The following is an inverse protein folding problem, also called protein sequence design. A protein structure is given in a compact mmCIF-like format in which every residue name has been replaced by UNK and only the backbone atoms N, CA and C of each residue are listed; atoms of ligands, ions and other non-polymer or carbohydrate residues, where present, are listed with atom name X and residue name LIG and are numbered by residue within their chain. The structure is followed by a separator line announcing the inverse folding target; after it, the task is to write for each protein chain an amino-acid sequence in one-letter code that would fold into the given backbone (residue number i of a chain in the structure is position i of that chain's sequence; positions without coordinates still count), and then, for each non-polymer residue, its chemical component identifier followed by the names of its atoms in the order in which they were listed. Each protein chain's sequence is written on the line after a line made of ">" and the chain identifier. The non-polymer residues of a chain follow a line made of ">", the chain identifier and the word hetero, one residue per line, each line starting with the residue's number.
data_IF_998233932380
#
_entry.id   IF_998233932380
#
_cell.length_a   1.000
_cell.length_b   1.000
_cell.length_c   1.000
_cell.angle_alpha   90.00
_cell.angle_beta   90.00
_cell.angle_gamma   90.00
#
_symmetry.space_group_name_H-M   'P 1'
#
loop_
_entity.id
_entity.type
_entity.pdbx_description
1 polymer ?
#
# COMPACT_ATOMS: atom_id res chain seq x y z
N UNK A 1 -8.59 32.07 4.80
CA UNK A 1 -9.62 30.88 3.27
C UNK A 1 -8.59 29.68 3.59
N UNK A 2 -9.52 28.68 3.40
CA UNK A 2 -8.69 27.57 2.96
C UNK A 2 -8.60 27.62 1.49
N UNK A 3 -6.94 27.21 1.76
CA UNK A 3 -6.69 27.06 0.49
C UNK A 3 -7.39 25.99 -0.41
N UNK A 4 -8.37 26.16 -1.29
CA UNK A 4 -9.31 25.39 -2.40
C UNK A 4 -8.66 24.18 -2.46
N UNK A 5 -8.95 23.21 -1.38
CA UNK A 5 -8.54 21.57 -1.81
C UNK A 5 -8.98 21.58 -3.40
N UNK A 6 -8.38 21.70 -4.86
CA UNK A 6 -8.51 21.20 -5.64
C UNK A 6 -8.48 20.14 -5.82
N UNK A 7 -9.88 19.03 -6.02
CA UNK A 7 -9.67 18.26 -6.10
C UNK A 7 -8.93 17.13 -7.22
N UNK A 8 -7.67 16.76 -6.87
CA UNK A 8 -6.74 16.14 -7.75
C UNK A 8 -7.40 15.52 -8.66
N UNK A 9 -7.46 15.77 -9.86
CA UNK A 9 -8.43 14.87 -10.60
C UNK A 9 -7.74 14.44 -11.99
N UNK A 10 -6.12 14.47 -11.53
CA UNK A 10 -5.33 13.93 -12.56
C UNK A 10 -4.96 12.37 -12.42
N UNK A 11 -5.24 12.20 -13.97
CA UNK A 11 -5.51 10.98 -14.53
C UNK A 11 -4.62 11.01 -15.83
N UNK A 12 -3.98 9.36 -15.77
CA UNK A 12 -3.45 9.13 -17.57
C UNK A 12 -4.50 8.59 -18.21
N UNK A 13 -4.60 9.87 -19.67
CA UNK A 13 -5.25 9.53 -20.63
C UNK A 13 -4.75 8.50 -21.61
N UNK A 14 -5.31 7.68 -22.37
CA UNK A 14 -4.82 6.74 -23.19
C UNK A 14 -5.61 6.65 -24.42
N UNK A 15 -5.57 7.34 -25.25
CA UNK A 15 -6.49 6.96 -26.61
C UNK A 15 -6.08 6.19 -27.45
N UNK A 16 -6.53 4.91 -28.09
CA UNK A 16 -6.35 3.90 -28.56
C UNK A 16 -7.00 4.79 -30.49
N UNK A 17 -6.37 4.00 -31.68
CA UNK A 17 -6.49 4.46 -32.88
C UNK A 17 -6.77 2.98 -33.57
N UNK A 18 -7.23 2.92 -34.36
CA UNK A 18 -7.83 2.21 -35.44
C UNK A 18 -6.33 1.51 -36.17
N UNK A 19 -5.55 2.58 -36.30
CA UNK A 19 -4.21 2.34 -37.17
C UNK A 19 -3.49 1.15 -36.12
N UNK A 20 -4.05 0.78 -34.73
CA UNK A 20 -2.72 0.04 -33.72
C UNK A 20 -2.19 1.33 -32.76
N UNK A 21 -1.79 1.86 -33.21
CA UNK A 21 -1.07 3.02 -32.34
C UNK A 21 -2.31 3.58 -31.21
N UNK A 22 -1.18 4.01 -29.76
CA UNK A 22 -1.65 4.55 -28.71
C UNK A 22 -1.38 5.81 -28.95
N UNK A 23 -1.84 6.82 -27.67
CA UNK A 23 -1.55 8.09 -27.57
C UNK A 23 -1.71 8.38 -25.83
N UNK A 24 -0.29 8.85 -25.38
CA UNK A 24 -0.28 8.56 -23.69
C UNK A 24 -0.53 10.00 -23.69
N UNK A 25 -2.06 10.83 -22.64
CA UNK A 25 -2.25 12.20 -22.68
C UNK A 25 -1.74 12.36 -20.94
N UNK A 26 -0.59 12.71 -20.88
CA UNK A 26 -0.43 12.82 -19.52
C UNK A 26 -1.11 14.34 -18.68
N UNK A 27 -1.27 14.82 -17.51
CA UNK A 27 -1.72 16.12 -16.99
C UNK A 27 -0.54 17.35 -17.22
N UNK A 28 -1.21 18.51 -17.19
CA UNK A 28 -0.12 19.46 -17.63
C UNK A 28 0.99 19.75 -16.81
N UNK A 29 0.58 19.44 -15.28
CA UNK A 29 0.78 20.07 -14.18
C UNK A 29 1.36 18.61 -13.19
N UNK A 30 2.46 17.66 -14.31
CA UNK A 30 2.66 16.49 -13.27
C UNK A 30 3.59 17.23 -12.44
N UNK A 31 3.55 16.79 -10.74
CA UNK A 31 4.59 16.74 -10.08
C UNK A 31 5.41 15.37 -9.52
N UNK A 32 6.84 16.23 -9.28
CA UNK A 32 8.02 15.23 -9.99
C UNK A 32 7.55 13.74 -9.39
N UNK A 33 7.02 13.45 -7.86
CA UNK A 33 6.67 12.59 -7.27
C UNK A 33 5.91 11.32 -8.27
N UNK A 34 5.00 12.06 -8.98
CA UNK A 34 3.89 11.28 -9.95
C UNK A 34 4.68 11.06 -11.26
N UNK A 35 5.43 11.19 -11.63
CA UNK A 35 6.82 10.67 -12.89
C UNK A 35 6.98 9.07 -13.02
N UNK A 36 6.45 8.74 -11.54
CA UNK A 36 7.51 7.90 -11.27
C UNK A 36 6.06 6.71 -11.43
N UNK A 37 4.96 7.44 -11.03
CA UNK A 37 3.55 6.24 -11.01
C UNK A 37 3.49 6.25 -12.31
N UNK A 38 3.50 7.58 -13.35
CA UNK A 38 3.31 7.22 -15.09
C UNK A 38 4.32 6.02 -15.28
N UNK A 39 5.58 5.96 -15.13
CA UNK A 39 6.54 5.20 -15.41
C UNK A 39 5.85 3.96 -15.00
N UNK A 40 5.58 3.67 -14.12
CA UNK A 40 4.94 2.06 -13.42
C UNK A 40 3.82 1.53 -14.32
N UNK A 41 2.90 2.58 -14.32
CA UNK A 41 1.66 1.88 -15.37
C UNK A 41 1.90 1.73 -16.98
N UNK A 42 3.22 2.03 -17.48
CA UNK A 42 3.35 1.89 -18.96
C UNK A 42 3.16 0.31 -19.15
N UNK A 43 3.58 -0.84 -18.79
CA UNK A 43 3.87 -2.24 -18.46
C UNK A 43 1.96 -1.81 -18.53
N UNK A 44 1.30 -1.78 -18.03
CA UNK A 44 -0.46 -2.09 -18.00
C UNK A 44 -1.03 -1.14 -18.79
N UNK A 45 -0.70 -0.33 -19.40
CA UNK A 45 -1.31 0.45 -20.41
C UNK A 45 -0.66 -0.45 -21.82
N UNK A 46 0.11 -1.19 -22.10
CA UNK A 46 0.03 -1.86 -22.99
C UNK A 46 -0.26 -2.71 -23.04
N UNK A 47 -0.84 -3.56 -21.98
CA UNK A 47 -1.56 -4.64 -21.13
C UNK A 47 -2.32 -4.57 -21.85
N UNK A 48 -3.60 -3.05 -21.12
CA UNK A 48 -5.05 -3.10 -21.48
C UNK A 48 -5.50 -2.61 -22.69
N UNK A 49 -4.28 -1.57 -23.51
CA UNK A 49 -4.83 -1.60 -25.31
C UNK A 49 -4.63 -2.73 -26.30
N UNK A 50 -3.97 -3.78 -25.65
CA UNK A 50 -3.98 -4.72 -26.17
C UNK A 50 -4.93 -5.73 -26.13
N UNK A 51 -5.24 -6.01 -24.76
CA UNK A 51 -6.72 -6.68 -24.57
C UNK A 51 -7.87 -5.79 -24.90
N UNK A 52 -7.79 -4.60 -24.54
CA UNK A 52 -9.40 -3.80 -25.44
C UNK A 52 -8.93 -4.51 -27.01
N UNK A 53 -8.24 -4.34 -27.65
CA UNK A 53 -8.55 -4.68 -29.09
C UNK A 53 -8.92 -6.03 -28.92
N UNK A 54 -8.11 -7.07 -28.39
CA UNK A 54 -9.19 -8.27 -28.59
C UNK A 54 -10.31 -8.42 -28.29
N UNK A 55 -10.75 -7.26 -27.81
CA UNK A 55 -12.69 -6.93 -27.03
C UNK A 55 -13.33 -6.49 -28.02
N UNK A 56 -12.37 -5.90 -29.42
CA UNK A 56 -13.05 -5.15 -30.47
C UNK A 56 -12.83 -3.74 -30.30
N UNK A 57 -12.21 -3.23 -29.27
CA UNK A 57 -12.50 -1.74 -29.06
C UNK A 57 -10.81 -1.36 -29.47
N UNK A 58 -11.07 -1.03 -31.26
CA UNK A 58 -10.16 -0.80 -31.75
C UNK A 58 -9.99 0.83 -31.77
N UNK A 59 -10.62 1.55 -31.26
CA UNK A 59 -10.81 3.16 -31.11
C UNK A 59 -11.50 3.59 -29.82
N UNK A 60 -10.83 3.73 -28.78
CA UNK A 60 -10.89 4.09 -27.53
C UNK A 60 -10.30 4.77 -26.58
N UNK A 61 -10.81 5.68 -25.61
CA UNK A 61 -10.53 6.65 -24.91
C UNK A 61 -10.49 5.89 -23.50
N UNK A 62 -9.79 5.65 -22.70
CA UNK A 62 -9.98 4.97 -20.86
C UNK A 62 -8.41 5.56 -20.42
N UNK A 63 -9.21 6.20 -18.65
CA UNK A 63 -8.27 6.61 -17.75
C UNK A 63 -7.38 5.72 -16.79
N UNK A 64 -6.58 5.89 -16.37
CA UNK A 64 -5.76 5.46 -14.98
C UNK A 64 -5.81 6.58 -14.16
N UNK A 65 -6.12 6.48 -12.80
CA UNK A 65 -5.76 7.03 -11.79
C UNK A 65 -4.46 7.15 -11.30
N UNK A 66 -4.06 8.41 -11.03
CA UNK A 66 -2.34 8.53 -10.57
C UNK A 66 -2.53 9.16 -9.36
N UNK A 67 -3.41 9.70 -8.66
CA UNK A 67 -3.48 10.27 -7.19
C UNK A 67 -4.01 9.37 -6.14
N UNK A 68 -3.92 9.51 -4.63
CA UNK A 68 -4.58 8.74 -4.18
C UNK A 68 -6.25 9.77 -3.42
N UNK A 69 -6.49 10.50 -4.15
CA UNK A 69 -7.92 10.72 -4.50
C UNK A 69 -8.66 9.80 -5.62
N UNK A 70 -10.25 10.26 -4.98
CA UNK A 70 -11.15 9.09 -6.45
C UNK A 70 -10.93 9.83 -7.55
N UNK A 71 -10.67 8.92 -8.77
CA UNK A 71 -11.46 10.37 -9.81
C UNK A 71 -12.84 10.62 -10.35
N UNK A 72 -13.05 11.86 -11.04
CA UNK A 72 -13.87 11.97 -11.37
C UNK A 72 -14.66 11.75 -12.42
N UNK A 73 -13.87 10.44 -13.21
CA UNK A 73 -14.25 10.19 -14.90
C UNK A 73 -13.90 8.69 -14.31
N UNK A 74 -14.82 8.20 -15.33
CA UNK A 74 -14.14 6.01 -15.73
C UNK A 74 -12.89 6.17 -15.67
N UNK A 75 -12.33 5.45 -14.61
CA UNK A 75 -10.74 4.88 -14.50
C UNK A 75 -10.30 3.89 -13.55
N UNK A 76 -9.25 3.29 -14.55
CA UNK A 76 -8.58 1.83 -13.83
C UNK A 76 -8.29 3.07 -12.52
N UNK A 77 -8.40 1.65 -11.25
CA UNK A 77 -8.09 2.36 -10.10
C UNK A 77 -7.03 1.54 -9.60
N UNK A 78 -6.26 2.09 -8.15
CA UNK A 78 -4.87 1.92 -7.47
C UNK A 78 -5.61 1.07 -6.35
N UNK A 79 -6.80 1.87 -5.42
CA UNK A 79 -7.67 0.94 -4.52
C UNK A 79 -8.54 1.95 -4.29
N UNK A 80 -9.20 1.59 -3.90
CA UNK A 80 -11.29 1.46 -3.31
C UNK A 80 -11.30 1.61 -1.77
N UNK A 81 -12.59 2.39 -1.45
CA UNK A 81 -13.66 1.90 0.10
C UNK A 81 -13.78 0.38 -0.33
N UNK A 82 -13.67 0.17 1.32
CA UNK A 82 -13.42 -1.26 1.62
C UNK A 82 -14.71 -1.76 1.65
N UNK A 83 -16.13 -0.67 1.94
CA UNK A 83 -17.25 -0.87 1.67
C UNK A 83 -17.87 -1.67 0.15
N UNK A 84 -17.20 -0.83 -0.76
CA UNK A 84 -17.46 -1.35 -2.23
C UNK A 84 -17.52 -2.45 -2.80
N UNK A 85 -18.22 -3.23 -3.71
CA UNK A 85 -17.72 -4.61 -4.23
C UNK A 85 -16.11 -4.69 -5.26
N UNK A 86 -15.34 -5.37 -4.82
CA UNK A 86 -13.73 -5.12 -5.57
C UNK A 86 -14.05 -6.30 -6.74
N UNK A 87 -14.95 -6.78 -6.62
CA UNK A 87 -15.19 -7.85 -7.88
C UNK A 87 -16.18 -6.83 -9.00
N UNK A 88 -16.46 -5.95 -8.53
CA UNK A 88 -17.31 -4.96 -9.64
C UNK A 88 -16.79 -3.78 -9.75
N UNK A 89 -15.12 -3.41 -9.71
CA UNK A 89 -14.41 -2.35 -9.97
C UNK A 89 -12.96 -2.37 -10.69
N UNK A 90 -12.73 -1.95 -11.78
CA UNK A 90 -11.41 -1.91 -12.83
C UNK A 90 -10.17 -1.77 -11.66
N UNK A 91 -9.68 -2.40 -10.30
CA UNK A 91 -9.22 -2.12 -9.09
C UNK A 91 -7.60 -2.81 -10.22
N UNK A 92 -6.16 -2.14 -10.50
CA UNK A 92 -5.02 -2.31 -10.90
C UNK A 92 -4.13 -2.99 -9.95
N UNK A 93 -2.95 -3.29 -10.06
CA UNK A 93 -1.89 -3.68 -9.56
C UNK A 93 -1.30 -2.18 -9.18
N UNK A 94 -0.86 -1.82 -7.68
CA UNK A 94 -0.53 -0.56 -7.34
C UNK A 94 1.04 -0.29 -7.96
N UNK A 95 1.49 0.89 -7.72
CA UNK A 95 2.50 1.58 -8.34
C UNK A 95 4.04 1.21 -7.97
N UNK A 96 3.93 0.45 -6.52
CA UNK A 96 4.84 -0.33 -6.19
C UNK A 96 4.91 -1.85 -7.32
N UNK A 97 3.95 -2.58 -6.81
CA UNK A 97 4.09 -3.88 -7.83
C UNK A 97 3.96 -3.48 -9.18
N UNK A 98 3.77 -2.32 -9.90
CA UNK A 98 3.89 -2.43 -11.43
C UNK A 98 4.94 -2.24 -11.67
N UNK A 99 5.74 -1.45 -10.86
CA UNK A 99 6.60 -0.72 -11.09
C UNK A 99 7.76 -1.57 -11.20
N UNK A 100 7.91 -2.25 -10.02
CA UNK A 100 8.90 -3.54 -9.85
C UNK A 100 8.55 -5.07 -9.99
N UNK A 101 7.60 -5.02 -11.10
CA UNK A 101 7.60 -6.55 -11.61
C UNK A 101 7.02 -7.58 -10.83
N UNK A 102 5.58 -7.02 -9.99
CA UNK A 102 5.74 -8.13 -8.84
C UNK A 102 6.58 -8.13 -7.78
N UNK A 103 7.55 -7.11 -7.49
CA UNK A 103 8.71 -7.25 -6.71
C UNK A 103 9.42 -8.17 -6.91
N UNK A 104 9.84 -8.40 -8.44
CA UNK A 104 10.99 -9.58 -8.51
C UNK A 104 12.28 -9.20 -7.89
N UNK A 105 12.58 -8.62 -7.70
CA UNK A 105 14.36 -7.87 -7.27
C UNK A 105 14.09 -8.44 -5.73
N UNK A 106 13.03 -7.83 -4.86
CA UNK A 106 12.68 -7.70 -3.55
C UNK A 106 12.32 -9.43 -3.40
N UNK A 107 12.24 -9.90 -3.90
CA UNK A 107 11.11 -11.71 -4.06
C UNK A 107 12.67 -12.00 -3.67
N UNK A 108 13.73 -12.19 -5.00
CA UNK A 108 14.90 -12.62 -4.72
C UNK A 108 15.70 -12.55 -3.21
N UNK A 109 15.61 -11.50 -2.63
CA UNK A 109 16.05 -10.99 -1.63
C UNK A 109 15.21 -11.98 -0.31
N UNK A 110 13.88 -11.94 0.03
CA UNK A 110 13.54 -12.68 0.60
C UNK A 110 13.37 -14.18 0.44
N UNK A 111 13.76 -14.74 -0.63
CA UNK A 111 14.19 -15.96 -0.87
C UNK A 111 15.77 -16.32 0.78
N UNK A 112 16.42 -15.34 0.82
CA UNK A 112 17.52 -15.00 1.62
C UNK A 112 17.12 -15.06 2.74
N UNK A 113 16.29 -15.11 3.34
CA UNK A 113 15.27 -14.55 4.63
C UNK A 113 15.42 -16.49 4.99
N UNK A 114 15.75 -16.39 6.55
CA UNK A 114 15.80 -17.48 7.83
C UNK A 114 14.63 -18.00 7.89
N UNK A 115 14.42 -19.12 8.03
CA UNK A 115 13.03 -19.47 8.46
C UNK A 115 12.62 -18.72 9.61
N UNK A 116 10.97 -19.17 9.72
CA UNK A 116 10.24 -17.53 10.28
C UNK A 116 10.98 -18.04 12.01
N UNK A 117 11.09 -19.14 12.26
CA UNK A 117 11.16 -19.20 13.74
C UNK A 117 12.69 -19.06 14.49
N UNK A 118 13.44 -18.73 13.57
CA UNK A 118 14.95 -18.03 13.74
C UNK A 118 14.94 -16.31 13.38
N UNK A 119 13.56 -15.85 13.24
CA UNK A 119 14.01 -14.19 13.00
C UNK A 119 14.00 -13.76 13.91
N UNK A 120 13.94 -12.64 14.36
CA UNK A 120 13.81 -12.18 15.02
C UNK A 120 12.58 -11.77 15.92
N UNK A 121 12.02 -11.88 17.19
CA UNK A 121 10.74 -12.09 18.03
C UNK A 121 10.67 -10.86 18.63
N UNK A 122 9.99 -10.37 17.20
CA UNK A 122 9.83 -8.88 18.16
C UNK A 122 8.76 -8.13 17.00
N UNK A 123 7.50 -7.65 16.98
CA UNK A 123 6.75 -6.65 15.90
C UNK A 123 7.86 -5.33 15.54
N UNK A 124 7.88 -5.42 14.08
CA UNK A 124 8.40 -4.26 13.93
C UNK A 124 7.54 -3.23 12.73
N UNK A 125 7.51 -1.71 13.23
CA UNK A 125 6.94 -0.32 11.82
C UNK A 125 8.27 0.51 11.60
N UNK A 126 8.67 0.54 10.48
CA UNK A 126 8.99 1.55 10.11
C UNK A 126 8.00 2.42 8.65
N UNK A 127 8.20 3.72 9.14
CA UNK A 127 7.49 4.67 8.30
C UNK A 127 7.30 6.36 8.21
N UNK A 128 6.84 6.72 7.17
CA UNK A 128 7.06 8.42 7.37
C UNK A 128 5.48 8.79 7.91
N UNK A 129 5.42 9.97 8.92
CA UNK A 129 4.41 10.47 9.28
C UNK A 129 3.23 10.72 7.94
N UNK A 130 2.96 10.20 7.11
CA UNK A 130 1.56 9.99 6.18
C UNK A 130 0.50 9.82 6.72
N UNK A 131 -0.55 10.10 6.39
CA UNK A 131 -2.01 10.00 6.83
C UNK A 131 -2.78 11.39 7.44
N UNK A 132 -2.30 12.47 7.31
CA UNK A 132 -3.36 13.91 7.25
C UNK A 132 -2.09 14.43 6.17
N UNK A 133 -2.78 15.75 5.45
CA UNK A 133 -1.90 16.87 5.41
C UNK A 133 -1.62 18.30 6.22
N UNK A 134 -1.08 18.88 6.02
CA UNK A 134 -0.86 20.42 6.61
C UNK A 134 -0.71 19.39 8.25
N UNK A 135 0.15 19.09 9.03
CA UNK A 135 0.55 18.29 9.95
C UNK A 135 1.24 19.80 10.55
N UNK A 136 0.41 19.72 12.15
CA UNK A 136 1.33 20.14 13.52
C UNK A 136 1.41 19.43 14.24
N UNK A 137 1.92 20.02 15.36
CA UNK A 137 2.34 18.71 16.50
C UNK A 137 0.76 18.42 16.91
N UNK A 138 -0.26 19.41 17.39
CA UNK A 138 -1.56 18.90 17.75
C UNK A 138 -2.10 17.92 16.82
N UNK A 139 -2.17 18.38 15.52
CA UNK A 139 -2.89 17.15 14.04
C UNK A 139 -2.05 16.11 14.53
N UNK A 140 -0.49 16.38 14.33
CA UNK A 140 0.62 15.00 14.36
C UNK A 140 -0.04 13.88 15.34
N UNK A 141 -0.05 14.33 16.12
CA UNK A 141 -0.41 13.57 17.34
C UNK A 141 -1.56 12.73 17.41
N UNK A 142 -2.74 13.13 16.45
CA UNK A 142 -4.00 12.27 16.36
C UNK A 142 -3.75 11.26 15.11
N UNK A 143 -2.43 11.18 14.78
CA UNK A 143 -2.36 10.39 13.95
C UNK A 143 -2.14 8.47 14.25
N UNK A 144 -3.24 7.96 13.51
CA UNK A 144 -2.98 6.17 13.94
C UNK A 144 -1.57 5.78 14.12
N UNK A 145 -0.47 6.31 12.75
CA UNK A 145 1.02 5.69 13.04
C UNK A 145 1.67 6.34 14.17
N UNK A 146 1.47 7.70 15.06
CA UNK A 146 1.96 8.41 15.98
C UNK A 146 1.64 7.41 17.29
N UNK A 147 -0.10 6.81 17.39
CA UNK A 147 -0.33 6.09 18.47
C UNK A 147 0.28 4.60 18.61
N UNK A 148 0.35 4.06 17.29
CA UNK A 148 1.20 2.56 16.90
C UNK A 148 2.60 2.79 17.14
N UNK A 149 3.50 4.38 17.14
CA UNK A 149 4.81 4.72 17.47
C UNK A 149 4.54 4.88 19.33
N UNK A 150 3.72 5.23 19.87
CA UNK A 150 3.54 5.53 21.39
C UNK A 150 3.04 3.99 22.14
N UNK A 151 2.86 3.27 21.93
CA UNK A 151 2.48 1.73 22.17
C UNK A 151 3.66 1.10 22.31
N UNK A 152 4.61 1.35 21.06
CA UNK A 152 6.06 0.90 21.29
C UNK A 152 6.95 1.39 22.45
N UNK A 153 6.52 2.64 23.19
CA UNK A 153 6.99 3.26 24.74
C UNK A 153 6.57 2.34 25.63
N UNK A 154 5.64 1.53 25.42
CA UNK A 154 4.81 0.82 26.55
C UNK A 154 5.35 -0.62 26.60
N UNK A 155 5.31 -1.22 25.69
CA UNK A 155 6.23 -2.62 24.98
C UNK A 155 7.14 -2.42 24.44
N UNK A 156 8.54 -1.75 24.83
CA UNK A 156 9.78 -1.55 23.66
C UNK A 156 10.65 -3.04 23.58
N UNK A 157 9.76 -4.33 24.18
CA UNK A 157 10.70 -5.30 24.13
C UNK A 157 10.07 -6.55 23.28
N UNK A 158 8.79 -5.82 22.68
CA UNK A 158 7.82 -6.18 21.60
C UNK A 158 7.33 -5.83 20.38
N UNK A 159 7.22 -4.63 20.77
CA UNK A 159 6.97 -3.83 19.46
C UNK A 159 8.51 -2.36 19.51
N UNK A 160 8.61 -2.54 18.02
CA UNK A 160 9.65 -1.44 17.70
C UNK A 160 8.63 -0.53 16.66
N UNK A 161 7.93 0.17 17.07
CA UNK A 161 7.56 1.34 15.72
C UNK A 161 8.54 2.29 15.71
N UNK A 162 8.74 3.16 14.77
CA UNK A 162 9.20 4.21 14.85
C UNK A 162 9.05 5.10 13.18
N UNK A 163 9.39 6.03 13.18
CA UNK A 163 8.95 6.88 12.19
C UNK A 163 10.71 7.24 11.29
N UNK A 164 10.59 7.17 10.36
CA UNK A 164 11.54 6.80 9.55
C UNK A 164 11.85 8.16 8.85
N UNK A 165 10.56 9.21 8.46
CA UNK A 165 10.50 10.58 7.76
C UNK A 165 9.51 11.52 8.57
N UNK A 166 9.49 12.73 8.89
CA UNK A 166 8.50 13.47 8.63
C UNK A 166 7.87 13.99 7.79
N UNK A 167 6.80 14.19 7.29
CA UNK A 167 6.48 14.91 5.99
C UNK A 167 5.05 15.59 6.13
N UNK A 168 4.73 16.54 4.49
CA UNK A 168 3.45 16.20 4.68
C UNK A 168 3.28 17.55 5.92
N UNK A 169 4.05 18.23 6.49
CA UNK A 169 3.23 19.44 7.19
C UNK A 169 3.24 20.38 7.08
N UNK A 170 2.51 21.61 7.56
CA UNK A 170 1.61 23.05 7.27
C UNK A 170 3.27 24.01 6.87
N UNK A 171 4.41 24.01 7.54
CA UNK A 171 5.31 24.88 7.53
C UNK A 171 6.61 23.92 7.67
N UNK A 172 7.98 24.52 7.39
CA UNK A 172 8.80 24.09 8.25
C UNK A 172 9.14 23.62 9.54
N UNK A 173 9.04 24.78 9.77
CA UNK A 173 8.59 25.12 11.51
C UNK A 173 8.12 23.78 11.97
N UNK A 174 6.97 23.87 11.59
CA UNK A 174 5.84 22.50 12.28
C UNK A 174 6.41 21.30 11.74
N UNK A 175 7.53 20.73 10.80
CA UNK A 175 8.67 20.20 10.34
C UNK A 175 9.77 19.77 11.45
N UNK A 176 10.19 20.66 12.02
CA UNK A 176 11.50 21.08 13.28
C UNK A 176 10.78 20.74 14.34
N UNK A 177 9.52 21.18 14.27
CA UNK A 177 8.89 20.82 15.99
C UNK A 177 8.48 19.03 16.36
N UNK A 178 7.74 18.75 14.92
CA UNK A 178 7.13 16.91 15.08
C UNK A 178 9.01 16.53 14.77
N UNK A 179 9.74 16.86 14.56
CA UNK A 179 10.55 16.12 14.45
C UNK A 179 11.60 15.84 15.98
N UNK A 180 11.74 17.21 16.33
CA UNK A 180 12.19 17.68 17.60
C UNK A 180 11.52 16.46 18.85
N UNK A 181 10.50 16.51 18.78
CA UNK A 181 9.66 16.11 19.58
C UNK A 181 9.60 14.89 19.50
N UNK A 182 9.41 13.84 18.11
CA UNK A 182 10.20 12.33 18.32
C UNK A 182 11.25 12.23 18.64
N UNK A 183 12.52 12.61 18.37
CA UNK A 183 14.15 12.52 18.99
C UNK A 183 13.46 12.75 20.35
N UNK A 184 12.93 13.55 21.10
CA UNK A 184 13.01 13.69 22.46
C UNK A 184 12.12 12.19 23.12
N UNK A 185 10.81 11.89 22.32
CA UNK A 185 10.30 10.31 22.64
C UNK A 185 11.72 8.77 22.10
N UNK A 186 12.64 8.95 21.62
CA UNK A 186 12.83 8.08 20.71
C UNK A 186 11.87 7.72 19.78
N UNK A 187 11.30 8.16 19.21
CA UNK A 187 9.94 7.90 17.97
C UNK A 187 10.67 8.07 16.33
N UNK A 188 12.20 8.34 16.59
CA UNK A 188 12.14 8.21 15.41
C UNK A 188 13.87 7.61 15.04
N UNK A 189 14.07 7.28 13.88
CA UNK A 189 15.22 6.05 13.47
C UNK A 189 15.18 6.28 12.06
N UNK A 190 16.62 6.14 11.38
CA UNK A 190 17.00 5.92 9.68
C UNK A 190 15.45 4.76 9.08
N UNK A 191 15.67 4.77 8.21
CA UNK A 191 14.72 4.22 7.00
C UNK A 191 15.08 3.09 7.36
N UNK A 192 14.31 1.57 7.32
CA UNK A 192 14.61 0.22 7.10
C UNK A 192 14.63 0.06 6.24
N UNK A 193 14.98 -0.95 5.35
CA UNK A 193 14.97 -1.46 3.83
C UNK A 193 14.11 -2.77 4.29
N UNK A 194 13.44 -3.23 3.22
CA UNK A 194 11.95 -4.52 3.40
C UNK A 194 12.65 -5.08 3.56
N UNK A 195 13.86 -6.16 3.02
CA UNK A 195 14.52 -7.48 3.69
C UNK A 195 14.96 -7.31 5.12
N UNK A 196 15.49 -6.33 5.45
CA UNK A 196 16.14 -6.19 6.91
C UNK A 196 14.61 -6.07 7.64
N UNK A 197 13.50 -5.27 7.03
CA UNK A 197 12.02 -5.66 8.53
C UNK A 197 11.75 -7.38 8.04
N UNK A 198 11.71 -7.57 6.89
CA UNK A 198 11.76 -9.14 6.64
C UNK A 198 12.37 -10.13 7.57
N UNK A 199 13.72 -9.62 8.42
CA UNK A 199 14.36 -10.33 9.40
C UNK A 199 13.73 -10.50 10.88
N UNK A 200 12.35 -9.96 11.23
CA UNK A 200 11.53 -10.24 12.13
C UNK A 200 10.36 -10.71 11.93
N UNK A 201 9.74 -11.49 12.76
CA UNK A 201 8.88 -12.67 12.83
C UNK A 201 7.32 -12.17 12.94
N UNK A 202 7.11 -10.48 12.80
CA UNK A 202 5.86 -9.24 12.69
C UNK A 202 6.03 -8.08 12.48
N UNK A 203 5.30 -7.78 11.23
CA UNK A 203 5.31 -6.62 10.64
C UNK A 203 3.64 -6.04 10.90
N UNK A 204 4.11 -4.59 11.23
CA UNK A 204 2.57 -3.99 11.30
C UNK A 204 2.51 -3.41 9.96
N UNK A 205 1.19 -3.73 9.32
CA UNK A 205 0.51 -3.22 8.26
C UNK A 205 -0.17 -1.81 8.81
N UNK A 206 -0.50 -0.88 8.58
CA UNK A 206 -1.15 0.72 8.68
C UNK A 206 -1.17 1.80 8.09
N UNK A 207 -1.93 2.15 7.96
CA UNK A 207 -2.63 3.18 6.28
C UNK A 207 -1.59 3.89 6.83
N UNK A 208 -1.67 5.27 5.37
CA UNK A 208 -1.21 6.46 5.21
C UNK A 208 -2.16 7.24 5.13
N UNK A 209 -2.17 8.15 4.05
CA UNK A 209 -2.92 8.45 3.17
C UNK A 209 -4.28 7.78 2.76
N UNK A 210 -4.04 6.86 2.38
CA UNK A 210 -4.76 5.77 1.77
C UNK A 210 -4.50 4.13 2.20
N UNK A 211 -4.50 3.36 2.16
CA UNK A 211 -4.27 1.91 2.56
C UNK A 211 -2.68 1.60 1.98
N UNK A 212 -2.04 1.03 2.96
CA UNK A 212 -0.50 0.81 2.63
C UNK A 212 0.05 -0.10 1.35
N UNK A 213 0.36 0.80 0.34
CA UNK A 213 0.88 0.11 -0.92
C UNK A 213 1.91 -0.84 -0.30
N UNK A 214 2.16 -1.22 0.79
CA UNK A 214 3.40 -2.26 1.34
C UNK A 214 2.56 -3.13 1.88
N UNK A 215 1.44 -3.46 1.93
CA UNK A 215 0.78 -4.94 2.35
C UNK A 215 1.55 -6.07 1.41
N UNK A 216 1.11 -5.99 0.40
CA UNK A 216 1.72 -7.08 -0.80
C UNK A 216 3.08 -7.90 -0.18
N UNK A 217 4.09 -6.81 -0.48
CA UNK A 217 5.66 -6.62 -0.23
C UNK A 217 5.43 -7.60 1.45
N UNK A 218 4.83 -7.28 2.28
CA UNK A 218 5.40 -7.33 3.43
C UNK A 218 5.06 -9.00 4.05
N UNK A 219 3.54 -9.29 3.05
CA UNK A 219 3.38 -10.68 2.85
C UNK A 219 4.00 -11.82 2.06
N UNK A 220 5.03 -10.94 1.44
CA UNK A 220 6.03 -11.60 0.61
C UNK A 220 7.22 -12.11 1.39
N UNK A 221 6.95 -11.18 1.93
CA UNK A 221 8.43 -11.40 3.12
C UNK A 221 7.93 -12.71 3.67
N UNK A 222 7.46 -13.30 4.01
CA UNK A 222 6.94 -14.32 5.14
C UNK A 222 7.24 -13.97 6.91
N UNK A 223 6.87 -13.00 6.99
CA UNK A 223 6.91 -12.48 8.28
C UNK A 223 4.85 -12.73 8.91
N UNK A 224 4.90 -12.56 9.96
CA UNK A 224 3.17 -12.73 10.29
C UNK A 224 2.53 -11.37 9.84
N UNK A 225 1.69 -10.77 9.30
CA UNK A 225 0.96 -9.65 9.42
C UNK A 225 0.52 -9.62 10.61
N UNK A 226 0.56 -8.08 11.16
CA UNK A 226 -0.49 -7.74 11.87
C UNK A 226 -1.23 -6.53 11.76
N UNK A 227 -2.14 -6.59 10.96
CA UNK A 227 -2.82 -5.37 10.04
C UNK A 227 -3.76 -4.74 10.72
N UNK A 228 -3.92 -3.12 10.91
CA UNK A 228 -4.62 -2.51 11.73
C UNK A 228 -6.00 -2.50 10.19
N UNK A 229 -7.03 -2.51 10.55
CA UNK A 229 -8.40 -2.55 10.05
C UNK A 229 -8.18 -1.13 9.00
N UNK A 230 -8.11 -1.26 7.91
CA UNK A 230 -8.27 -0.35 6.44
C UNK A 230 -9.60 0.02 5.77
N UNK A 231 -10.09 1.28 5.90
CA UNK A 231 -11.17 1.63 5.28
C UNK A 231 -10.64 1.81 3.52
N UNK A 232 -9.88 1.05 3.35
CA UNK A 232 -9.65 1.29 1.58
C UNK A 232 -9.18 -0.05 1.64
N UNK A 233 -9.39 -0.58 -0.25
CA UNK A 233 -8.42 -2.34 -0.49
C UNK A 233 -8.30 -2.17 -1.55
N UNK A 234 -7.24 -2.95 -1.89
CA UNK A 234 -6.23 -2.89 -3.28
C UNK A 234 -6.91 -4.11 -3.93
N UNK A 235 -6.83 -4.25 -5.40
CA UNK A 235 -6.95 -5.40 -6.41
C UNK A 235 -6.96 -6.61 -5.78
N UNK A 236 -6.03 -7.11 -4.87
CA UNK A 236 -5.53 -8.79 -4.23
C UNK A 236 -6.45 -8.77 -3.20
N UNK A 237 -6.90 -7.46 -2.32
CA UNK A 237 -7.47 -7.59 -0.89
C UNK A 237 -8.98 -8.55 -0.55
N UNK A 238 -9.34 -9.15 -1.59
CA UNK A 238 -10.20 -10.51 -2.29
C UNK A 238 -9.94 -11.65 -1.80
N UNK A 239 -8.18 -12.03 -1.63
CA UNK A 239 -7.56 -13.05 -1.46
C UNK A 239 -7.35 -12.92 0.12
N UNK A 240 -7.56 -11.93 0.76
CA UNK A 240 -7.48 -11.98 2.38
C UNK A 240 -8.17 -12.30 3.16
N UNK A 241 -7.73 -13.00 4.04
CA UNK A 241 -8.78 -13.70 5.15
C UNK A 241 -8.16 -13.51 6.61
N UNK A 242 -8.97 -12.99 7.47
CA UNK A 242 -8.65 -13.00 8.56
C UNK A 242 -8.39 -13.63 9.65
N UNK A 243 -6.85 -13.72 10.36
CA UNK A 243 -6.84 -15.02 11.41
C UNK A 243 -6.46 -16.24 9.95
N UNK A 244 -6.15 -15.83 8.99
CA UNK A 244 -5.46 -16.61 7.87
C UNK A 244 -4.21 -16.24 7.72
N UNK A 245 -4.58 -14.59 6.57
CA UNK A 245 -3.67 -14.82 6.08
C UNK A 245 -3.03 -13.16 6.76
N UNK A 246 -3.80 -12.84 8.01
CA UNK A 246 -2.85 -11.64 8.92
C UNK A 246 -3.64 -11.74 10.39
N UNK A 247 -3.02 -11.17 11.43
CA UNK A 247 -3.96 -11.10 12.65
C UNK A 247 -4.33 -9.45 12.12
N UNK A 248 -5.68 -9.35 13.03
CA UNK A 248 -6.59 -8.30 13.03
C UNK A 248 -5.92 -7.68 13.54
N UNK A 249 -5.89 -6.36 13.33
CA UNK A 249 -6.16 -4.70 14.68
C UNK A 249 -7.01 -3.91 14.59
N UNK A 250 -7.74 -3.73 15.23
CA UNK A 250 -8.80 -2.76 15.25
C UNK A 250 -7.87 -1.40 14.54
N UNK A 251 -9.07 -0.79 14.16
CA UNK A 251 -8.74 0.88 13.51
C UNK A 251 -8.30 1.89 14.14
N UNK A 252 -8.68 1.58 15.99
CA UNK A 252 -8.23 2.57 17.24
C UNK A 252 -7.18 2.22 17.56
N UNK A 253 -6.65 1.27 17.08
CA UNK A 253 -5.33 0.30 17.67
C UNK A 253 -5.65 -0.06 18.82
N UNK A 254 -7.14 0.10 19.81
CA UNK A 254 -7.07 -0.20 21.10
C UNK A 254 -6.85 -1.82 21.57
N UNK A 255 -7.03 -2.55 20.65
CA UNK A 255 -6.83 -4.13 20.78
C UNK A 255 -5.02 -4.79 20.75
N UNK A 256 -4.11 -3.77 20.24
CA UNK A 256 -2.81 -3.65 19.77
C UNK A 256 -2.07 -4.38 21.02
N UNK A 257 -2.18 -3.98 21.96
CA UNK A 257 -1.81 -5.12 23.42
C UNK A 257 -2.23 -6.81 23.54
N UNK A 258 -3.44 -6.34 22.95
CA UNK A 258 -4.18 -7.61 23.35
C UNK A 258 -3.57 -8.50 21.57
N UNK A 259 -3.13 -8.26 21.27
CA UNK A 259 -2.95 -9.11 19.94
C UNK A 259 -1.75 -9.28 19.62
N UNK A 260 -0.95 -8.31 20.54
CA UNK A 260 0.68 -8.69 20.69
C UNK A 260 0.79 -9.23 21.59
N UNK A 261 0.10 -9.43 22.44
CA UNK A 261 0.34 -10.93 23.63
C UNK A 261 -0.10 -12.05 23.04
N UNK A 262 -1.56 -12.05 22.42
CA UNK A 262 -1.81 -13.56 21.44
C UNK A 262 -0.77 -13.72 20.62
N UNK A 263 -0.26 -13.00 20.34
CA UNK A 263 1.09 -13.32 19.02
C UNK A 263 2.13 -14.24 19.82
N UNK A 264 2.56 -13.94 21.14
CA UNK A 264 3.65 -14.03 22.20
C UNK A 264 3.41 -15.26 22.38
N UNK A 265 1.97 -15.72 22.61
CA UNK A 265 1.58 -17.10 23.45
C UNK A 265 1.29 -18.15 22.22
N UNK A 266 0.95 -17.17 20.87
CA UNK A 266 0.71 -18.43 20.02
C UNK A 266 1.32 -18.43 18.81
N UNK A 267 2.77 -18.59 19.02
CA UNK A 267 3.61 -18.51 18.07
C UNK A 267 3.49 -19.90 16.63
N UNK A 268 3.36 -20.95 16.74
CA UNK A 268 3.00 -21.85 15.94
C UNK A 268 1.90 -21.01 15.03
N UNK A 269 1.07 -20.80 15.49
CA UNK A 269 -0.45 -19.93 14.62
C UNK A 269 0.24 -18.66 13.81
N UNK A 270 0.72 -18.08 14.30
CA UNK A 270 1.79 -16.95 13.62
C UNK A 270 2.06 -17.27 12.92
N UNK A 271 2.96 -18.18 13.10
CA UNK A 271 4.28 -18.97 11.90
C UNK A 271 3.15 -19.35 10.35
N UNK A 272 2.21 -19.86 10.71
CA UNK A 272 0.98 -21.00 10.11
C UNK A 272 0.43 -19.42 9.24
N UNK A 273 0.00 -18.25 10.03
CA UNK A 273 -0.81 -17.54 9.40
C UNK A 273 0.37 -16.45 8.39
N UNK A 274 1.55 -16.93 8.85
CA UNK A 274 2.90 -15.87 8.10
C UNK A 274 2.48 -16.63 6.49
N UNK A 275 2.60 -17.99 6.61
CA UNK A 275 3.06 -19.13 5.53
C UNK A 275 1.92 -18.54 4.91
N UNK A 276 0.22 -19.05 5.11
CA UNK A 276 -0.82 -18.99 4.35
C UNK A 276 -0.44 -17.64 3.62
N UNK A 277 -0.72 -16.05 4.50
CA UNK A 277 -0.22 -15.16 3.80
C UNK A 277 1.21 -14.68 2.74
N UNK A 278 2.06 -15.42 3.08
CA UNK A 278 3.19 -15.64 1.78
C UNK A 278 2.57 -16.18 0.25
N UNK A 279 2.24 -17.63 1.07
CA UNK A 279 1.63 -18.18 -0.62
C UNK A 279 0.61 -17.08 -1.41
N UNK A 280 -0.43 -16.58 -0.57
CA UNK A 280 -1.81 -15.93 -1.17
C UNK A 280 -0.81 -14.46 -1.59
N UNK A 281 0.12 -13.84 -1.25
CA UNK A 281 0.93 -13.26 -2.19
C UNK A 281 1.69 -13.60 -2.96
N UNK A 282 2.13 -14.81 -3.18
CA UNK A 282 2.79 -15.22 -4.18
C UNK A 282 2.18 -16.04 -5.19
N UNK A 283 0.90 -15.79 -5.17
CA UNK A 283 -0.10 -16.14 -5.93
C UNK A 283 -0.80 -15.09 -6.73
N UNK A 284 -0.69 -14.15 -5.85
CA UNK A 284 -1.18 -12.39 -6.68
C UNK A 284 -0.50 -12.05 -7.33
N UNK A 285 1.17 -12.16 -7.29
CA UNK A 285 2.60 -12.30 -8.24
C UNK A 285 2.48 -12.62 -9.09
N UNK A 286 1.97 -14.08 -9.01
CA UNK A 286 2.21 -14.82 -10.37
C UNK A 286 1.14 -14.72 -11.81
N UNK A 287 0.03 -14.09 -11.15
CA UNK A 287 -1.37 -14.21 -11.38
C UNK A 287 -1.65 -12.84 -11.95
N UNK A 288 -0.49 -12.15 -12.05
CA UNK A 288 -0.32 -10.71 -12.34
C UNK A 288 -1.23 -9.95 -13.52
N UNK A 289 -0.66 -10.69 -14.52
CA UNK A 289 -1.36 -10.79 -16.09
C UNK A 289 -2.85 -11.07 -16.08
N UNK A 290 -3.47 -12.08 -15.44
CA UNK A 290 -4.97 -12.08 -15.18
C UNK A 290 -5.54 -11.14 -14.26
N UNK A 291 -5.02 -10.89 -13.31
CA UNK A 291 -5.65 -9.67 -12.65
C UNK A 291 -5.50 -8.33 -13.77
N UNK A 292 -4.72 -7.93 -14.01
CA UNK A 292 -5.04 -6.72 -14.83
C UNK A 292 -5.87 -6.93 -16.51
N UNK A 293 -6.26 -8.15 -16.71
CA UNK A 293 -7.15 -8.51 -17.45
C UNK A 293 -8.51 -8.50 -17.15
N UNK A 294 -8.57 -9.00 -15.99
CA UNK A 294 -9.51 -8.84 -15.34
C UNK A 294 -10.33 -7.54 -14.69
N UNK A 295 -9.14 -6.96 -14.72
CA UNK A 295 -9.68 -5.14 -14.75
C UNK A 295 -10.21 -4.72 -15.48
N UNK A 296 -9.39 -5.28 -17.10
CA UNK A 296 -10.14 -4.67 -18.26
C UNK A 296 -11.41 -4.79 -18.37
N UNK A 297 -11.52 -6.19 -18.85
CA UNK A 297 -12.85 -6.61 -18.70
C UNK A 297 -14.01 -5.85 -18.10
N UNK A 298 -13.69 -6.01 -16.40
CA UNK A 298 -14.57 -5.30 -15.72
C UNK A 298 -15.10 -4.01 -16.01
N UNK A 299 -13.70 -3.11 -16.47
CA UNK A 299 -14.44 -1.52 -17.48
C UNK A 299 -14.82 -1.62 -18.45
N UNK A 300 -14.20 -2.70 -19.27
CA UNK A 300 -15.42 -2.71 -21.08
C UNK A 300 -16.46 -2.52 -20.32
N UNK A 301 -17.18 -3.96 -19.17
CA UNK A 301 -18.78 -4.56 -18.83
C UNK A 301 -19.21 -3.11 -18.76
N UNK A 302 -18.58 -2.29 -18.21
CA UNK A 302 -19.04 -0.96 -16.88
C UNK A 302 -19.64 0.11 -18.09
N UNK A 303 -18.63 0.23 -18.83
CA UNK A 303 -18.42 1.62 -19.33
C UNK A 303 -18.18 1.76 -21.14
N UNK A 304 -18.27 0.52 -21.70
CA UNK A 304 -18.29 0.51 -23.04
C UNK A 304 -19.34 -0.42 -23.56
#
# INVERSE_FOLDING_TARGET
>A
MPASSRLRDEVIVVQLHSDGSNEVQLPSNLEKGLLTRVQACRGFIHHAAHRFRQLGHVTLRFAIQLHDDEPSCPSFLIDAAADQNPNQLPLIPDFYCLGSQGYAALRQRFAELPDWHRRLPIAIWRGASTGAGELRLDTFNSLQRYQLCRHSLEDPGWLDARFSAVVQTATVEANQVIRQHLVELDLLRPRMEPEHMGLHRWLIDIDGNVNSWGLLWKLLSGSCILRVESKRQQWFYRHLKTWHTHVPIAADLNDLPEKLAWCRQHQTDCSAIAQTGQQVAEQVVNDLQNEMERAVEIYSERWL
#
